data_IF_588164386470
#
_entry.id   IF_588164386470
#
_cell.length_a   1.000
_cell.length_b   1.000
_cell.length_c   1.000
_cell.angle_alpha   90.00
_cell.angle_beta   90.00
_cell.angle_gamma   90.00
#
_symmetry.space_group_name_H-M   'P 1'
#
loop_
_entity.id
_entity.type
_entity.pdbx_description
1 polymer ?
#
# COMPACT_ATOMS: atom_id res chain seq x y z
N UNK A 1 -41.67 -23.33 -56.08
CA UNK A 1 -40.59 -23.60 -55.15
C UNK A 1 -39.63 -22.64 -54.91
N UNK A 2 -40.00 -21.59 -55.32
CA UNK A 2 -38.69 -20.34 -54.57
C UNK A 2 -39.24 -19.80 -53.72
N UNK A 3 -40.70 -19.41 -52.87
CA UNK A 3 -41.01 -18.74 -51.95
C UNK A 3 -40.93 -19.54 -50.48
N UNK A 4 -40.97 -20.94 -50.54
CA UNK A 4 -40.63 -21.86 -49.90
C UNK A 4 -39.27 -21.64 -48.69
N UNK A 5 -38.60 -21.61 -49.86
CA UNK A 5 -36.93 -21.70 -49.24
C UNK A 5 -36.56 -20.50 -48.44
N UNK A 6 -37.19 -19.12 -48.81
CA UNK A 6 -36.89 -17.92 -48.36
C UNK A 6 -37.23 -17.88 -46.65
N UNK A 7 -39.04 -18.60 -46.92
CA UNK A 7 -39.77 -18.92 -45.44
C UNK A 7 -38.87 -19.53 -44.35
N UNK A 8 -38.47 -20.83 -44.96
CA UNK A 8 -37.17 -21.75 -43.83
C UNK A 8 -35.90 -21.01 -43.33
N UNK A 9 -35.48 -19.85 -44.47
CA UNK A 9 -34.71 -19.42 -44.09
C UNK A 9 -34.60 -18.20 -43.24
N UNK A 10 -35.54 -17.09 -43.42
CA UNK A 10 -36.46 -16.62 -42.27
C UNK A 10 -36.48 -17.35 -40.65
N UNK A 11 -36.92 -18.30 -40.95
CA UNK A 11 -37.26 -19.04 -39.53
C UNK A 11 -36.13 -19.40 -38.93
N UNK A 12 -35.21 -20.04 -39.61
CA UNK A 12 -33.76 -20.61 -39.25
C UNK A 12 -32.50 -19.19 -38.76
N UNK A 13 -32.79 -17.93 -39.56
CA UNK A 13 -32.31 -17.03 -39.10
C UNK A 13 -33.12 -16.49 -37.35
N UNK A 14 -34.76 -16.66 -36.84
CA UNK A 14 -34.63 -16.29 -36.18
C UNK A 14 -34.91 -17.22 -35.08
N UNK A 15 -34.69 -18.41 -34.72
CA UNK A 15 -33.93 -19.47 -34.20
C UNK A 15 -32.46 -18.98 -34.25
N UNK A 16 -31.70 -19.33 -34.99
CA UNK A 16 -30.88 -19.11 -34.08
C UNK A 16 -30.32 -17.13 -33.61
N UNK A 17 -31.04 -16.20 -34.04
CA UNK A 17 -30.84 -15.06 -33.43
C UNK A 17 -31.70 -15.23 -31.58
N UNK A 18 -32.76 -16.02 -31.96
CA UNK A 18 -32.97 -16.73 -30.49
C UNK A 18 -32.59 -17.64 -29.18
N UNK A 19 -31.71 -18.44 -30.41
CA UNK A 19 -30.68 -19.06 -29.26
C UNK A 19 -29.17 -18.44 -29.27
N UNK A 20 -28.92 -17.53 -29.67
CA UNK A 20 -27.94 -16.43 -29.40
C UNK A 20 -28.17 -15.60 -28.53
N UNK A 21 -28.98 -14.89 -28.68
CA UNK A 21 -29.79 -14.20 -27.24
C UNK A 21 -30.29 -15.10 -26.51
N UNK A 22 -30.76 -16.14 -25.96
CA UNK A 22 -31.12 -17.00 -25.09
C UNK A 22 -29.68 -17.27 -24.74
N UNK A 23 -28.72 -17.89 -25.34
CA UNK A 23 -27.40 -18.04 -24.96
C UNK A 23 -26.51 -17.07 -24.12
N UNK A 24 -26.86 -16.08 -24.71
CA UNK A 24 -25.90 -14.22 -24.22
C UNK A 24 -26.89 -14.06 -22.95
N UNK A 25 -28.01 -14.26 -22.90
CA UNK A 25 -28.81 -14.10 -21.46
C UNK A 25 -28.79 -14.91 -21.17
N UNK A 26 -28.17 -16.08 -20.87
CA UNK A 26 -28.24 -17.05 -19.54
C UNK A 26 -27.12 -16.31 -18.49
N UNK A 27 -28.23 -15.62 -17.59
CA UNK A 27 -27.44 -15.22 -16.37
C UNK A 27 -26.99 -17.00 -15.48
N UNK A 28 -25.24 -17.13 -15.34
CA UNK A 28 -25.05 -18.29 -14.38
C UNK A 28 -25.30 -17.85 -12.57
N UNK A 29 -26.37 -19.09 -12.75
CA UNK A 29 -26.77 -19.20 -11.51
C UNK A 29 -26.18 -20.43 -10.41
N UNK A 30 -24.91 -19.61 -9.71
CA UNK A 30 -23.84 -20.47 -9.38
C UNK A 30 -24.79 -21.31 -8.08
N UNK A 31 -25.58 -20.68 -7.48
CA UNK A 31 -26.13 -20.34 -5.92
C UNK A 31 -26.70 -21.95 -6.40
N UNK A 32 -27.12 -22.68 -7.71
CA UNK A 32 -28.68 -23.52 -8.26
C UNK A 32 -27.31 -24.93 -8.49
N UNK A 33 -26.15 -25.10 -8.37
CA UNK A 33 -25.00 -26.02 -8.81
C UNK A 33 -24.06 -26.95 -7.26
N UNK A 34 -25.03 -27.68 -7.68
CA UNK A 34 -24.43 -28.93 -6.73
C UNK A 34 -23.02 -28.86 -6.49
N UNK A 35 -22.40 -28.81 -7.21
CA UNK A 35 -20.96 -28.87 -7.21
C UNK A 35 -20.21 -27.96 -6.95
N UNK A 36 -20.43 -26.85 -6.69
CA UNK A 36 -20.02 -25.02 -6.17
C UNK A 36 -20.10 -25.36 -4.93
N UNK A 37 -19.17 -25.11 -4.19
CA UNK A 37 -18.98 -25.55 -2.38
C UNK A 37 -19.19 -24.24 -2.04
N UNK A 38 -18.86 -23.36 -2.27
CA UNK A 38 -18.32 -21.35 -2.22
C UNK A 38 -18.12 -21.16 -3.28
N UNK A 39 -18.53 -19.24 -3.38
CA UNK A 39 -18.45 -18.30 -4.06
C UNK A 39 -18.51 -17.22 -3.81
N UNK A 40 -17.53 -16.16 -4.21
CA UNK A 40 -17.54 -14.44 -4.08
C UNK A 40 -17.58 -13.95 -5.50
N UNK A 41 -18.68 -12.91 -5.09
CA UNK A 41 -18.30 -11.88 -6.06
C UNK A 41 -16.98 -10.86 -5.97
N UNK A 42 -16.72 -10.54 -7.41
CA UNK A 42 -15.23 -9.57 -7.08
C UNK A 42 -15.47 -8.97 -8.48
N UNK A 43 -15.68 -7.71 -8.20
CA UNK A 43 -15.84 -6.65 -9.59
C UNK A 43 -16.85 -7.42 -10.74
N UNK A 44 -15.55 -7.52 -12.10
CA UNK A 44 -16.65 -8.15 -13.22
C UNK A 44 -16.18 -9.81 -12.97
N UNK A 45 -16.06 -10.38 -11.80
CA UNK A 45 -15.77 -11.83 -11.88
C UNK A 45 -16.88 -12.17 -10.87
N UNK A 46 -17.00 -13.91 -10.83
CA UNK A 46 -17.05 -14.69 -9.53
C UNK A 46 -16.17 -15.89 -9.55
N UNK A 47 -15.29 -15.42 -8.23
CA UNK A 47 -14.44 -16.85 -7.85
C UNK A 47 -15.89 -17.04 -6.81
N UNK A 48 -15.28 -19.02 -7.44
CA UNK A 48 -15.92 -19.66 -6.80
C UNK A 48 -14.84 -21.31 -7.18
N UNK A 49 -15.17 -22.45 -5.65
CA UNK A 49 -14.53 -23.26 -5.56
C UNK A 49 -15.66 -24.38 -6.14
N UNK A 50 -14.90 -25.10 -7.31
CA UNK A 50 -15.91 -26.21 -7.26
C UNK A 50 -15.43 -27.60 -7.33
N UNK A 51 -16.15 -28.74 -6.17
CA UNK A 51 -15.60 -30.01 -6.67
C UNK A 51 -15.73 -30.89 -8.04
N UNK A 52 -14.26 -31.36 -7.70
CA UNK A 52 -14.52 -32.31 -9.32
C UNK A 52 -14.54 -33.97 -8.75
N UNK A 53 -13.88 -34.24 -7.45
CA UNK A 53 -14.17 -35.54 -6.56
C UNK A 53 -14.22 -35.64 -5.36
N UNK A 54 -14.24 -36.35 -3.97
CA UNK A 54 -14.20 -36.51 -3.43
C UNK A 54 -12.96 -35.57 -2.95
N UNK A 55 -12.75 -34.89 -2.29
CA UNK A 55 -11.54 -34.34 -1.81
C UNK A 55 -11.07 -33.36 -2.44
N UNK A 56 -11.07 -33.57 -3.69
CA UNK A 56 -10.38 -32.72 -4.94
C UNK A 56 -11.61 -31.49 -5.10
N UNK A 57 -10.85 -30.51 -4.96
CA UNK A 57 -11.40 -29.09 -5.26
C UNK A 57 -10.60 -28.26 -6.76
N UNK A 58 -11.13 -27.21 -7.69
CA UNK A 58 -10.54 -26.60 -7.96
C UNK A 58 -11.10 -24.94 -8.11
N UNK A 59 -10.39 -23.95 -7.86
CA UNK A 59 -10.80 -22.86 -7.73
C UNK A 59 -10.98 -22.19 -9.91
N UNK A 60 -12.07 -21.32 -9.57
CA UNK A 60 -12.67 -20.93 -11.32
C UNK A 60 -12.49 -19.48 -10.78
N UNK A 61 -12.85 -19.20 -12.27
CA UNK A 61 -13.25 -17.34 -12.68
C UNK A 61 -14.27 -17.37 -13.58
N UNK A 62 -15.44 -16.79 -13.18
CA UNK A 62 -16.59 -16.89 -14.58
C UNK A 62 -16.37 -15.03 -14.61
N UNK A 63 -16.66 -15.12 -15.57
CA UNK A 63 -16.01 -13.66 -16.00
C UNK A 63 -17.62 -13.45 -16.54
N UNK A 64 -18.01 -11.85 -15.53
CA UNK A 64 -19.39 -11.32 -15.89
C UNK A 64 -19.10 -10.58 -17.33
N UNK A 65 -18.47 -10.50 -17.90
CA UNK A 65 -18.83 -9.27 -19.15
C UNK A 65 -18.50 -10.64 -20.06
N UNK A 66 -17.66 -11.33 -19.83
CA UNK A 66 -17.61 -12.91 -21.13
C UNK A 66 -18.40 -13.92 -21.39
N UNK A 67 -18.98 -13.55 -20.00
CA UNK A 67 -19.60 -14.74 -19.54
C UNK A 67 -18.54 -16.43 -19.75
N UNK A 68 -17.50 -16.15 -19.46
CA UNK A 68 -16.63 -17.65 -19.55
C UNK A 68 -16.26 -17.88 -18.42
N UNK A 69 -15.77 -18.97 -17.99
CA UNK A 69 -15.64 -19.52 -17.11
C UNK A 69 -14.45 -20.00 -16.96
N UNK A 70 -13.23 -20.16 -16.29
CA UNK A 70 -11.99 -20.63 -16.82
C UNK A 70 -11.26 -21.05 -15.37
N UNK A 71 -10.71 -22.32 -15.46
CA UNK A 71 -9.59 -22.47 -13.99
C UNK A 71 -8.73 -21.71 -14.08
N UNK A 72 -8.41 -21.27 -12.83
CA UNK A 72 -7.12 -21.15 -12.24
C UNK A 72 -6.44 -22.28 -12.24
N UNK A 73 -4.68 -21.64 -13.09
CA UNK A 73 -4.36 -22.72 -13.08
C UNK A 73 -3.45 -22.81 -12.09
N UNK A 74 -3.23 -24.08 -11.81
CA UNK A 74 -2.30 -24.55 -10.68
C UNK A 74 -3.30 -24.49 -9.38
N UNK A 75 -4.86 -23.84 -9.27
CA UNK A 75 -5.63 -24.29 -8.16
C UNK A 75 -6.53 -25.65 -8.28
N UNK A 76 -5.50 -26.55 -8.08
CA UNK A 76 -6.75 -27.93 -8.18
C UNK A 76 -5.97 -28.82 -6.74
N UNK A 77 -7.06 -29.18 -5.73
CA UNK A 77 -6.17 -29.35 -4.73
C UNK A 77 -7.17 -29.64 -4.04
N UNK A 78 -7.08 -29.39 -2.46
CA UNK A 78 -8.42 -29.18 -1.39
C UNK A 78 -8.28 -27.78 -0.67
N UNK A 79 -9.11 -27.15 -1.51
CA UNK A 79 -9.45 -25.42 -1.69
C UNK A 79 -10.85 -24.99 -0.63
N UNK A 80 -10.98 -24.50 0.50
CA UNK A 80 -11.61 -23.70 1.14
C UNK A 80 -11.79 -22.42 1.63
N UNK A 81 -12.73 -21.90 2.57
CA UNK A 81 -12.42 -20.24 2.80
C UNK A 81 -12.36 -19.47 2.29
N UNK A 82 -12.53 -19.21 1.15
CA UNK A 82 -12.88 -18.19 -0.30
C UNK A 82 -13.15 -16.88 0.44
N UNK A 83 -12.12 -16.00 0.89
CA UNK A 83 -12.26 -14.52 0.89
C UNK A 83 -11.79 -13.50 0.08
N UNK A 84 -12.68 -12.28 -0.12
CA UNK A 84 -12.49 -11.21 -1.11
C UNK A 84 -11.57 -9.91 0.11
N UNK A 85 -10.63 -9.49 -0.61
CA UNK A 85 -10.49 -8.36 0.16
C UNK A 85 -11.34 -7.31 -0.55
N UNK A 86 -11.73 -5.97 0.55
CA UNK A 86 -12.67 -4.92 0.64
C UNK A 86 -12.78 -3.97 -0.64
N UNK A 87 -11.21 -3.76 -1.01
CA UNK A 87 -11.27 -3.28 -1.96
C UNK A 87 -11.60 -4.02 -3.51
N UNK A 88 -11.84 -5.22 -3.37
CA UNK A 88 -11.57 -6.19 -4.54
C UNK A 88 -10.26 -6.73 -5.31
N UNK A 89 -9.38 -6.19 -4.88
CA UNK A 89 -8.44 -6.40 -5.88
C UNK A 89 -7.78 -7.36 -5.53
N UNK A 90 -7.88 -8.31 -4.49
CA UNK A 90 -7.02 -9.86 -4.44
C UNK A 90 -8.73 -10.74 -3.74
N UNK A 91 -8.02 -11.72 -3.57
CA UNK A 91 -9.04 -12.96 -2.97
C UNK A 91 -7.80 -13.72 -2.19
N UNK A 92 -8.39 -14.37 -1.29
CA UNK A 92 -7.58 -15.09 -0.70
C UNK A 92 -8.23 -16.77 -0.72
N UNK A 93 -7.51 -17.78 -0.86
CA UNK A 93 -8.07 -19.61 -0.60
C UNK A 93 -7.27 -19.84 0.21
N UNK A 94 -7.90 -21.17 0.74
CA UNK A 94 -6.79 -21.96 1.86
C UNK A 94 -7.26 -23.40 1.35
N UNK A 95 -5.88 -24.09 1.08
CA UNK A 95 -5.75 -25.53 1.17
C UNK A 95 -5.38 -26.55 1.97
N UNK A 96 -6.08 -27.09 2.57
CA UNK A 96 -5.13 -28.72 3.54
C UNK A 96 -5.51 -28.75 4.72
N UNK A 97 -5.27 -28.55 5.51
CA UNK A 97 -6.25 -28.90 6.80
C UNK A 97 -6.54 -27.21 7.60
N UNK A 98 -7.75 -27.52 8.26
CA UNK A 98 -8.71 -26.53 8.88
C UNK A 98 -7.44 -25.66 9.75
N UNK A 99 -6.67 -26.03 10.63
CA UNK A 99 -5.87 -25.68 11.57
C UNK A 99 -4.51 -25.54 11.06
N UNK A 100 -4.03 -25.48 10.33
CA UNK A 100 -2.31 -26.02 9.61
C UNK A 100 -2.70 -26.28 8.08
N UNK A 101 -2.26 -24.53 7.63
CA UNK A 101 -2.50 -24.49 5.94
C UNK A 101 -1.85 -23.56 5.25
N UNK A 102 -1.57 -23.92 4.09
CA UNK A 102 -1.81 -23.19 2.79
C UNK A 102 -2.75 -21.98 2.36
N UNK A 103 -2.52 -20.88 2.75
CA UNK A 103 -3.25 -19.34 2.26
C UNK A 103 -2.50 -18.96 1.06
N UNK A 104 -3.43 -18.91 -0.17
CA UNK A 104 -3.06 -18.39 -1.05
C UNK A 104 -3.54 -17.18 -1.30
N UNK A 105 -2.79 -16.20 -1.80
CA UNK A 105 -2.99 -14.78 -2.07
C UNK A 105 -2.86 -14.51 -3.49
N UNK A 106 -4.00 -14.57 -4.08
CA UNK A 106 -4.45 -14.05 -6.00
C UNK A 106 -4.98 -13.08 -6.17
N UNK A 107 -3.64 -12.02 -6.72
CA UNK A 107 -4.39 -10.88 -7.50
C UNK A 107 -5.61 -10.55 -8.44
N UNK A 108 -6.20 -9.62 -8.41
CA UNK A 108 -7.24 -10.18 -9.35
C UNK A 108 -7.10 -9.54 -10.46
N UNK A 109 -6.35 -9.65 -11.47
CA UNK A 109 -5.70 -9.26 -12.86
C UNK A 109 -4.23 -9.80 -13.41
N UNK A 110 -3.69 -10.38 -12.19
CA UNK A 110 -2.56 -10.95 -12.88
C UNK A 110 -2.41 -12.16 -11.46
N UNK A 111 -2.89 -13.43 -12.11
CA UNK A 111 -3.28 -14.86 -11.50
C UNK A 111 -1.85 -15.49 -11.07
N UNK A 112 -0.93 -15.25 -11.99
CA UNK A 112 0.24 -16.02 -12.26
C UNK A 112 1.41 -15.80 -10.87
N UNK A 113 1.06 -14.13 -10.90
CA UNK A 113 1.61 -13.52 -9.08
C UNK A 113 0.59 -14.19 -7.92
N UNK A 114 0.31 -15.00 -7.83
CA UNK A 114 -0.14 -15.30 -6.72
C UNK A 114 0.76 -16.10 -5.70
N UNK A 115 0.57 -15.73 -4.28
CA UNK A 115 1.58 -15.90 -3.05
C UNK A 115 0.95 -16.95 -2.38
N UNK A 116 1.97 -18.13 -2.16
CA UNK A 116 1.29 -18.88 -0.69
C UNK A 116 1.76 -18.62 0.52
N UNK A 117 1.07 -18.52 1.61
CA UNK A 117 1.78 -18.55 2.77
C UNK A 117 1.23 -19.77 4.04
N UNK A 118 1.87 -20.26 4.19
CA UNK A 118 1.82 -21.31 5.66
C UNK A 118 1.11 -20.59 7.00
N UNK A 119 0.05 -20.78 6.89
CA UNK A 119 -0.63 -19.77 8.19
C UNK A 119 -1.38 -21.02 9.28
N UNK A 120 -1.91 -20.51 10.14
CA UNK A 120 -2.19 -21.55 10.95
C UNK A 120 -3.65 -20.30 12.00
N UNK A 121 -5.01 -21.13 12.07
CA UNK A 121 -5.98 -20.02 12.51
C UNK A 121 -6.59 -19.19 11.50
N UNK A 122 -7.52 -18.53 12.17
CA UNK A 122 -7.99 -17.99 10.84
C UNK A 122 -7.18 -16.81 10.60
N UNK A 123 -7.31 -16.74 8.95
CA UNK A 123 -6.37 -15.84 8.46
C UNK A 123 -7.45 -14.24 7.69
N UNK A 124 -7.07 -13.22 8.62
CA UNK A 124 -7.86 -11.52 8.37
C UNK A 124 -7.82 -11.12 7.61
N UNK A 125 -8.45 -10.40 6.56
CA UNK A 125 -7.75 -9.31 5.68
C UNK A 125 -8.31 -7.97 6.32
N UNK A 126 -7.39 -6.88 6.11
CA UNK A 126 -7.14 -5.87 6.80
C UNK A 126 -8.52 -5.15 5.73
N UNK A 127 -9.06 -3.86 6.94
CA UNK A 127 -9.99 -3.00 5.94
C UNK A 127 -9.68 -2.09 4.70
N UNK A 128 -8.26 -2.11 4.94
CA UNK A 128 -7.75 -1.27 3.76
C UNK A 128 -7.27 -2.29 2.66
N UNK A 129 -6.86 -3.61 2.62
CA UNK A 129 -6.90 -4.54 2.00
C UNK A 129 -4.97 -4.55 1.90
N UNK A 130 -4.34 -4.09 2.36
CA UNK A 130 -2.77 -4.36 2.47
C UNK A 130 -2.52 -4.89 3.38
N UNK A 131 -3.07 -5.53 4.29
CA UNK A 131 -2.31 -6.60 5.37
C UNK A 131 -3.14 -7.54 5.56
N UNK A 132 -3.02 -8.73 6.10
CA UNK A 132 -3.50 -9.99 6.55
C UNK A 132 -3.25 -9.55 7.70
N UNK A 133 -3.68 -9.90 8.61
CA UNK A 133 -3.91 -10.86 10.54
C UNK A 133 -3.87 -12.09 10.23
N UNK A 134 -2.78 -13.00 10.55
CA UNK A 134 -2.49 -14.29 10.46
C UNK A 134 -1.40 -14.79 12.01
N UNK A 135 -2.14 -16.38 11.79
CA UNK A 135 -1.09 -17.25 13.02
C UNK A 135 0.17 -17.61 12.54
N UNK A 136 1.67 -17.23 12.90
CA UNK A 136 2.72 -18.25 12.34
C UNK A 136 2.82 -19.11 13.48
N UNK A 137 4.10 -19.87 12.93
CA UNK A 137 4.67 -21.00 13.94
C UNK A 137 5.91 -20.37 14.74
N UNK A 138 5.59 -20.10 15.69
CA UNK A 138 7.17 -20.50 16.32
C UNK A 138 7.69 -21.30 17.09
N UNK A 139 8.84 -21.50 17.08
CA UNK A 139 9.51 -23.14 16.99
C UNK A 139 9.70 -22.57 18.83
N UNK A 140 9.52 -22.22 19.43
CA UNK A 140 9.28 -22.68 21.07
C UNK A 140 8.66 -23.52 21.61
N UNK A 141 9.25 -24.52 22.33
CA UNK A 141 8.97 -25.89 22.78
C UNK A 141 7.96 -25.79 23.56
N UNK A 142 6.36 -26.25 23.58
CA UNK A 142 5.25 -26.29 24.03
C UNK A 142 5.67 -27.24 25.02
N UNK A 143 4.92 -26.67 26.01
CA UNK A 143 4.78 -27.45 27.53
C UNK A 143 3.88 -29.23 27.31
N UNK A 144 3.10 -28.92 26.24
CA UNK A 144 2.16 -29.90 26.21
C UNK A 144 2.79 -30.12 24.77
N UNK A 145 1.65 -31.92 24.64
CA UNK A 145 2.02 -32.38 23.26
C UNK A 145 0.47 -31.49 22.53
N UNK A 146 1.08 -31.41 21.32
CA UNK A 146 0.05 -30.84 20.12
C UNK A 146 0.19 -30.76 18.89
N UNK A 147 -0.66 -31.12 17.87
CA UNK A 147 -0.32 -31.37 16.38
C UNK A 147 0.50 -30.37 15.92
N UNK A 148 0.44 -29.00 16.31
CA UNK A 148 2.22 -28.37 16.38
C UNK A 148 3.42 -28.31 16.77
N UNK A 149 4.23 -28.29 15.84
CA UNK A 149 5.61 -28.56 16.63
C UNK A 149 6.08 -27.19 17.70
N UNK A 150 5.35 -26.00 17.53
CA UNK A 150 5.56 -24.82 18.22
C UNK A 150 4.32 -24.11 18.42
N UNK A 151 4.92 -23.36 19.27
CA UNK A 151 3.64 -22.16 19.61
C UNK A 151 2.89 -21.20 18.43
N UNK A 152 2.13 -20.57 18.44
CA UNK A 152 1.27 -19.35 16.77
C UNK A 152 1.56 -18.06 18.01
N UNK A 153 2.05 -17.39 17.48
CA UNK A 153 2.56 -15.90 17.11
C UNK A 153 1.06 -15.33 16.59
N UNK A 154 0.74 -14.60 17.11
CA UNK A 154 -0.02 -13.13 16.41
C UNK A 154 0.39 -12.63 15.40
N UNK A 155 0.54 -12.19 14.07
CA UNK A 155 1.28 -11.35 13.17
C UNK A 155 0.09 -10.69 12.53
N UNK A 156 0.88 -9.24 11.76
CA UNK A 156 0.70 -8.52 10.42
C UNK A 156 1.28 -9.34 10.01
N UNK A 157 0.80 -9.70 8.29
CA UNK A 157 1.81 -9.86 7.54
C UNK A 157 0.83 -8.56 6.21
N UNK A 158 2.14 -8.02 5.82
CA UNK A 158 2.26 -6.62 4.74
C UNK A 158 2.23 -7.49 3.12
N UNK A 159 0.79 -7.23 2.77
CA UNK A 159 0.93 -7.92 1.43
C UNK A 159 1.98 -7.44 0.10
N UNK A 160 2.82 -6.24 0.62
CA UNK A 160 3.19 -5.33 -1.02
C UNK A 160 4.27 -5.88 -0.41
N UNK A 161 5.02 -6.40 0.60
CA UNK A 161 6.78 -6.73 0.76
C UNK A 161 6.92 -7.73 0.67
N UNK A 162 5.63 -8.72 1.92
CA UNK A 162 5.73 -9.89 2.49
C UNK A 162 6.50 -9.70 3.92
N UNK A 163 6.83 -8.71 4.41
CA UNK A 163 7.42 -8.43 6.04
C UNK A 163 5.98 -8.86 6.97
N UNK A 164 6.92 -9.20 7.73
CA UNK A 164 5.92 -9.97 8.97
C UNK A 164 6.42 -9.05 10.53
N UNK A 165 5.24 -8.72 10.60
CA UNK A 165 5.15 -7.66 11.80
C UNK A 165 4.53 -8.51 13.11
N UNK A 166 5.22 -8.95 14.00
CA UNK A 166 5.03 -9.80 15.47
C UNK A 166 3.94 -8.45 15.95
N UNK A 167 2.89 -9.05 16.57
CA UNK A 167 1.75 -8.49 17.45
C UNK A 167 2.08 -8.91 18.96
N UNK A 168 2.05 -10.25 18.84
CA UNK A 168 1.99 -11.16 19.95
C UNK A 168 2.45 -11.95 20.24
N UNK A 169 3.84 -11.98 20.48
CA UNK A 169 4.79 -13.30 20.58
C UNK A 169 4.27 -14.26 21.70
N UNK A 170 4.18 -15.30 21.32
CA UNK A 170 3.41 -16.63 21.90
C UNK A 170 4.63 -17.12 22.67
N UNK A 171 4.28 -17.88 23.86
CA UNK A 171 5.07 -18.92 24.68
C UNK A 171 4.60 -20.17 25.23
N UNK A 172 5.30 -20.90 25.91
CA UNK A 172 5.10 -22.06 26.14
C UNK A 172 3.80 -22.75 26.71
N UNK A 173 2.73 -22.11 27.15
CA UNK A 173 1.69 -21.94 27.38
C UNK A 173 0.57 -21.44 26.56
N UNK A 174 1.06 -20.40 25.80
CA UNK A 174 -0.02 -19.58 25.62
C UNK A 174 0.28 -19.30 24.41
N UNK A 175 -0.98 -19.25 22.91
CA UNK A 175 -1.05 -19.32 21.48
C UNK A 175 -2.37 -18.29 21.57
N UNK A 176 -1.88 -17.76 20.12
CA UNK A 176 -2.82 -16.48 19.84
C UNK A 176 -3.60 -16.61 17.78
N UNK A 177 -4.52 -16.20 18.00
CA UNK A 177 -5.30 -16.45 17.01
C UNK A 177 -6.03 -15.22 16.67
N UNK A 178 -6.03 -14.30 15.24
CA UNK A 178 -6.87 -13.65 14.92
C UNK A 178 -8.18 -13.65 14.40
N UNK A 179 -9.28 -12.97 14.92
CA UNK A 179 -10.52 -12.85 14.75
C UNK A 179 -10.97 -12.02 13.48
N UNK A 180 -10.54 -10.30 14.43
CA UNK A 180 -11.08 -9.75 12.73
C UNK A 180 -10.77 -8.56 13.65
N UNK A 181 -10.42 -8.04 12.46
CA UNK A 181 -10.30 -6.00 12.71
C UNK A 181 -11.84 -5.11 12.78
N UNK A 182 -11.93 -4.22 14.02
CA UNK A 182 -13.24 -3.23 14.32
C UNK A 182 -12.87 -2.26 14.11
N UNK A 183 -14.42 -1.37 13.96
CA UNK A 183 -14.42 -0.11 13.37
C UNK A 183 -13.76 0.87 13.75
N UNK A 184 -12.89 0.51 15.05
CA UNK A 184 -11.81 1.31 15.26
C UNK A 184 -10.06 1.49 15.48
N UNK A 185 -10.17 0.09 14.22
CA UNK A 185 -8.76 -0.33 13.96
C UNK A 185 -8.34 -1.07 15.72
N UNK A 186 -9.07 -1.88 15.93
CA UNK A 186 -8.85 -2.75 17.29
C UNK A 186 -8.93 -4.01 16.21
N UNK A 187 -7.50 -4.57 16.84
CA UNK A 187 -7.32 -5.93 16.12
C UNK A 187 -8.04 -6.86 17.54
N UNK A 188 -8.99 -7.77 16.99
CA UNK A 188 -10.38 -9.33 18.08
C UNK A 188 -8.96 -10.23 17.83
N UNK A 189 -8.57 -10.87 19.02
CA UNK A 189 -7.98 -12.36 18.56
C UNK A 189 -8.18 -12.51 19.93
N UNK A 190 -7.71 -14.25 19.85
CA UNK A 190 -7.98 -15.50 20.94
C UNK A 190 -6.97 -15.48 21.26
N UNK A 191 -6.71 -15.29 22.88
CA UNK A 191 -5.81 -16.08 23.58
C UNK A 191 -6.33 -17.61 24.22
N UNK A 192 -5.45 -18.53 23.83
CA UNK A 192 -5.52 -20.09 23.86
C UNK A 192 -4.59 -19.87 25.09
N UNK A 193 -4.50 -20.53 26.38
CA UNK A 193 -3.67 -20.95 27.42
C UNK A 193 -4.50 -21.93 28.03
N UNK A 194 -3.25 -23.24 27.92
CA UNK A 194 -4.06 -24.06 28.68
C UNK A 194 -5.30 -25.04 28.03
N UNK A 195 -5.97 -24.40 27.30
CA UNK A 195 -7.36 -24.90 26.60
C UNK A 195 -8.46 -24.14 27.07
N UNK A 196 -8.04 -22.99 27.56
CA UNK A 196 -8.69 -21.72 28.06
C UNK A 196 -8.14 -20.74 27.26
N UNK A 197 -9.98 -20.41 26.59
CA UNK A 197 -9.94 -19.50 25.24
C UNK A 197 -10.75 -17.80 25.72
N UNK A 198 -10.02 -17.11 25.91
CA UNK A 198 -10.23 -15.77 26.02
C UNK A 198 -10.07 -15.16 24.99
N UNK A 199 -11.27 -14.00 24.39
CA UNK A 199 -11.40 -13.25 22.87
C UNK A 199 -10.96 -11.73 24.26
N UNK A 200 -10.02 -11.24 22.95
CA UNK A 200 -9.37 -9.93 23.83
C UNK A 200 -9.53 -9.07 22.48
N UNK A 201 -9.19 -7.71 22.78
CA UNK A 201 -9.10 -6.60 21.78
C UNK A 201 -7.62 -5.70 22.17
N UNK A 202 -6.75 -5.42 21.01
CA UNK A 202 -5.71 -5.02 21.32
C UNK A 202 -5.78 -3.44 20.09
N UNK A 203 -5.35 -2.40 20.24
CA UNK A 203 -5.59 -1.16 19.32
C UNK A 203 -4.13 -1.43 18.91
N UNK A 204 -4.73 -1.42 17.45
CA UNK A 204 -3.61 -1.18 16.51
C UNK A 204 -3.16 0.21 16.65
N UNK A 205 -1.80 0.45 16.81
CA UNK A 205 -1.40 1.31 16.67
C UNK A 205 -0.44 1.76 15.28
N UNK A 206 -0.85 2.43 14.24
CA UNK A 206 -0.36 2.19 13.10
C UNK A 206 1.12 3.12 13.06
N UNK A 207 2.07 2.29 12.69
CA UNK A 207 3.58 3.14 12.30
C UNK A 207 3.04 4.47 11.48
N UNK A 208 4.39 5.28 12.21
CA UNK A 208 4.85 6.91 10.99
C UNK A 208 4.81 6.61 9.67
N UNK A 209 5.00 5.40 9.66
CA UNK A 209 5.52 5.32 8.13
C UNK A 209 4.22 4.73 7.19
N UNK A 210 3.11 4.42 7.75
CA UNK A 210 2.08 3.55 7.58
C UNK A 210 0.83 4.99 7.46
N UNK A 211 1.21 5.96 8.53
CA UNK A 211 0.32 7.34 8.71
C UNK A 211 0.72 8.04 7.62
N UNK A 212 2.00 8.25 7.15
CA UNK A 212 2.46 9.07 6.07
C UNK A 212 1.87 8.42 4.90
N UNK A 213 2.43 7.19 4.81
CA UNK A 213 1.69 6.67 3.07
C UNK A 213 0.44 7.15 2.76
N UNK A 214 -0.52 6.77 3.67
CA UNK A 214 -1.85 6.65 3.97
C UNK A 214 -2.10 8.16 3.64
N UNK A 215 -1.51 9.25 4.18
CA UNK A 215 -1.81 10.85 3.66
C UNK A 215 -1.62 10.73 2.19
N UNK A 216 -0.49 10.50 1.72
CA UNK A 216 0.13 10.83 0.33
C UNK A 216 -0.83 9.98 -1.29
N UNK A 217 -1.25 8.61 -0.11
CA UNK A 217 -2.36 7.96 -0.97
C UNK A 217 -3.64 8.65 -1.18
N UNK A 218 -4.12 9.32 -0.03
CA UNK A 218 -5.31 9.93 0.12
C UNK A 218 -6.04 10.82 -1.00
N UNK A 219 -7.03 10.57 -1.74
CA UNK A 219 -7.16 11.90 -2.87
C UNK A 219 -7.76 13.02 -2.37
N UNK A 220 -7.79 12.89 -0.83
CA UNK A 220 -7.69 14.35 -0.51
C UNK A 220 -7.08 15.29 0.00
N UNK A 221 -7.39 16.71 0.32
CA UNK A 221 -6.81 18.16 0.83
C UNK A 221 -5.78 17.27 1.63
N UNK A 222 -4.22 17.16 1.71
CA UNK A 222 -3.81 16.96 2.31
C UNK A 222 -2.65 17.83 3.01
N UNK A 223 -2.61 17.88 4.60
CA UNK A 223 -2.06 18.53 5.26
C UNK A 223 -0.24 18.12 5.24
N UNK A 224 0.21 18.78 4.33
CA UNK A 224 1.67 19.13 3.77
C UNK A 224 2.46 19.27 5.24
N UNK A 225 1.83 19.99 5.92
CA UNK A 225 2.73 20.31 7.57
C UNK A 225 2.42 19.18 8.64
N UNK A 226 1.61 18.43 8.10
CA UNK A 226 1.38 16.84 9.10
C UNK A 226 2.65 15.53 8.51
N UNK A 227 2.38 15.64 6.90
CA UNK A 227 3.46 15.09 6.39
C UNK A 227 4.90 15.32 6.83
N UNK A 228 5.56 16.61 6.43
CA UNK A 228 6.54 16.98 6.96
C UNK A 228 7.05 16.67 8.21
N UNK A 229 6.09 16.76 9.39
CA UNK A 229 6.12 16.46 10.87
C UNK A 229 6.55 14.74 10.92
N UNK A 230 5.59 14.44 9.72
CA UNK A 230 5.69 12.74 10.29
C UNK A 230 7.53 12.07 9.25
N UNK A 231 7.77 12.86 8.31
CA UNK A 231 8.87 12.83 7.25
C UNK A 231 10.37 12.92 8.23
N UNK A 232 10.16 13.93 9.65
CA UNK A 232 11.31 14.25 10.45
C UNK A 232 11.43 13.50 11.24
N UNK A 233 10.57 11.87 11.30
CA UNK A 233 10.45 10.94 12.53
C UNK A 233 10.43 9.62 11.63
N UNK A 234 10.41 9.61 10.33
CA UNK A 234 11.01 8.62 9.75
C UNK A 234 11.94 7.39 9.90
N UNK A 235 11.36 6.38 9.72
CA UNK A 235 12.37 5.24 9.13
C UNK A 235 12.28 5.15 8.10
N UNK A 236 13.38 5.58 7.17
CA UNK A 236 13.02 5.35 5.79
C UNK A 236 13.36 4.18 5.02
N UNK A 237 13.78 3.06 6.23
CA UNK A 237 14.36 1.21 6.12
C UNK A 237 13.09 0.58 6.29
N UNK A 238 12.03 1.30 7.41
CA UNK A 238 11.33 0.46 7.75
C UNK A 238 10.09 0.84 6.93
N UNK A 239 9.91 2.46 5.96
CA UNK A 239 9.29 2.91 4.73
C UNK A 239 9.62 1.80 3.89
N UNK A 240 10.44 1.08 3.29
CA UNK A 240 10.78 0.23 2.29
C UNK A 240 10.22 -1.21 2.76
N UNK A 241 10.46 -1.59 3.77
CA UNK A 241 9.78 -2.78 4.25
C UNK A 241 8.56 -2.64 4.52
N UNK A 242 7.53 -1.80 4.38
CA UNK A 242 6.38 -1.90 4.33
C UNK A 242 5.83 -1.63 2.87
N UNK A 243 6.29 -0.78 2.33
CA UNK A 243 5.36 -0.56 1.26
C UNK A 243 6.17 -0.73 -0.16
N UNK A 244 7.14 -1.02 0.05
CA UNK A 244 8.05 -1.90 -1.36
C UNK A 244 9.48 -0.97 -1.41
N UNK A 245 10.32 -1.28 -2.50
CA UNK A 245 11.68 -1.00 -2.87
C UNK A 245 11.31 0.12 -3.70
N UNK A 246 11.71 1.92 -3.43
CA UNK A 246 10.93 3.08 -4.21
C UNK A 246 9.77 3.67 -3.15
N UNK A 247 9.72 3.11 -2.09
CA UNK A 247 8.43 3.72 -1.37
C UNK A 247 9.06 5.29 -1.32
N UNK A 248 10.39 5.58 -0.82
CA UNK A 248 11.12 6.68 -0.73
C UNK A 248 11.67 7.63 -1.74
N UNK A 249 11.58 7.37 -2.77
CA UNK A 249 11.12 8.08 -4.07
C UNK A 249 9.81 7.93 -4.50
N UNK A 250 8.90 7.63 -4.41
CA UNK A 250 7.08 8.06 -4.53
C UNK A 250 7.15 9.35 -3.60
N UNK A 251 7.33 8.77 -2.14
CA UNK A 251 7.23 9.99 -1.53
C UNK A 251 7.80 11.50 -1.63
N UNK A 252 9.32 11.27 -2.13
CA UNK A 252 9.46 12.57 -2.58
C UNK A 252 9.32 12.61 -3.99
N UNK A 253 8.65 12.23 -5.30
CA UNK A 253 8.30 12.36 -5.98
C UNK A 253 7.01 13.23 -5.79
N UNK A 254 5.96 12.69 -4.56
CA UNK A 254 4.63 13.39 -4.56
C UNK A 254 5.33 14.56 -3.74
N UNK A 255 6.09 14.11 -2.67
CA UNK A 255 6.80 16.11 -1.88
C UNK A 255 7.18 17.24 -2.91
N UNK A 256 7.64 16.87 -4.27
CA UNK A 256 8.06 17.86 -5.11
C UNK A 256 7.04 18.65 -6.02
N UNK A 257 5.86 18.40 -5.96
CA UNK A 257 5.02 18.35 -6.36
C UNK A 257 3.98 19.61 -5.42
N UNK A 258 4.76 19.38 -4.34
CA UNK A 258 3.29 20.29 -3.10
C UNK A 258 4.04 21.78 -2.57
N UNK A 259 3.40 22.27 -2.44
CA UNK A 259 3.29 23.75 -1.66
C UNK A 259 3.84 23.87 -0.86
N UNK A 260 5.15 24.22 -0.41
CA UNK A 260 5.49 24.36 1.06
C UNK A 260 5.79 25.77 1.44
N UNK A 261 5.14 26.74 2.10
CA UNK A 261 5.23 28.06 2.14
C UNK A 261 5.20 28.53 3.57
N UNK A 262 5.24 27.20 4.43
CA UNK A 262 5.61 27.86 5.79
C UNK A 262 6.77 27.45 6.40
N UNK A 263 7.34 28.94 7.18
CA UNK A 263 9.11 28.87 7.88
C UNK A 263 9.06 27.53 8.26
N UNK A 264 8.08 26.74 9.27
CA UNK A 264 8.19 25.81 10.16
C UNK A 264 8.63 24.33 8.83
N UNK A 265 7.81 24.57 8.21
CA UNK A 265 7.77 23.21 7.38
C UNK A 265 8.87 23.58 6.11
N UNK A 266 9.50 24.94 5.90
CA UNK A 266 10.74 24.62 5.09
C UNK A 266 11.79 24.33 5.83
N UNK A 267 11.81 24.46 7.63
CA UNK A 267 12.60 23.93 8.27
C UNK A 267 12.70 22.86 8.40
N UNK A 268 12.13 21.68 8.42
CA UNK A 268 12.07 20.44 8.76
C UNK A 268 12.39 20.01 7.06
N UNK A 269 11.53 20.66 6.09
CA UNK A 269 12.47 20.37 5.03
C UNK A 269 14.17 20.24 4.97
N UNK A 270 14.87 21.77 4.99
CA UNK A 270 15.98 21.81 5.67
C UNK A 270 16.70 20.80 6.34
N UNK A 271 16.18 20.38 7.16
CA UNK A 271 16.94 19.66 8.17
C UNK A 271 16.55 17.69 7.94
N UNK A 272 16.11 17.85 6.62
CA UNK A 272 16.15 16.27 6.13
C UNK A 272 17.19 16.29 5.08
N UNK A 273 17.84 17.08 4.79
CA UNK A 273 19.29 16.86 3.65
C UNK A 273 19.88 15.73 3.83
N UNK A 274 20.48 15.74 5.23
CA UNK A 274 21.33 14.61 5.34
C UNK A 274 20.68 13.03 5.12
N UNK A 275 19.43 12.63 4.97
CA UNK A 275 18.42 11.55 5.21
C UNK A 275 18.74 10.92 4.03
N UNK A 276 19.33 11.76 2.50
CA UNK A 276 18.75 11.26 1.62
C UNK A 276 20.37 11.37 0.14
N UNK A 277 20.09 10.29 -0.83
CA UNK A 277 21.88 10.20 -1.45
C UNK A 277 21.31 9.62 -2.91
N UNK A 278 22.32 9.79 -3.60
CA UNK A 278 21.64 9.38 -5.15
C UNK A 278 20.63 9.94 -5.79
N UNK A 279 19.58 9.24 -6.12
CA UNK A 279 18.27 9.25 -6.85
C UNK A 279 17.43 9.86 -5.60
N UNK A 280 17.60 9.55 -4.65
CA UNK A 280 16.73 10.22 -3.76
C UNK A 280 16.70 11.62 -3.83
N UNK A 281 18.20 12.11 -3.03
CA UNK A 281 18.40 12.96 -3.11
C UNK A 281 18.21 14.38 -4.29
N UNK A 282 18.30 13.61 -5.56
CA UNK A 282 17.81 14.76 -6.57
C UNK A 282 16.35 15.51 -6.56
N UNK A 283 15.16 14.17 -6.13
CA UNK A 283 14.13 14.25 -6.32
C UNK A 283 13.70 15.38 -4.73
N UNK A 284 14.51 14.88 -3.62
CA UNK A 284 14.02 15.85 -2.64
C UNK A 284 14.60 17.34 -2.95
N UNK A 285 16.06 17.55 -2.96
CA UNK A 285 16.85 18.96 -3.47
C UNK A 285 16.04 20.03 -4.75
N UNK A 286 14.45 19.19 -5.41
CA UNK A 286 14.09 19.56 -6.13
C UNK A 286 12.86 20.28 -5.87
N UNK A 287 11.93 19.51 -4.36
CA UNK A 287 11.35 20.42 -3.07
C UNK A 287 11.62 21.44 -2.50
N UNK A 288 13.19 21.13 -1.96
CA UNK A 288 13.86 22.53 -1.73
C UNK A 288 13.79 23.64 -2.39
N UNK A 289 14.46 23.89 -3.74
CA UNK A 289 14.14 24.44 -4.45
C UNK A 289 13.29 25.08 -4.98
N UNK A 290 11.79 24.66 -5.36
CA UNK A 290 10.77 25.15 -5.23
C UNK A 290 10.11 26.31 -4.18
N UNK A 291 10.17 25.51 -2.67
CA UNK A 291 10.03 26.00 -1.43
C UNK A 291 10.94 27.40 -1.94
N UNK A 292 12.14 27.64 -2.01
CA UNK A 292 12.98 28.79 -1.94
C UNK A 292 12.82 29.41 -2.97
N UNK A 293 12.04 28.80 -4.17
CA UNK A 293 12.01 29.87 -5.83
C UNK A 293 10.47 30.62 -5.27
N UNK A 294 9.55 29.77 -4.55
CA UNK A 294 7.81 30.23 -4.35
C UNK A 294 8.25 31.30 -3.38
N UNK A 295 8.81 31.03 -1.89
CA UNK A 295 8.67 31.47 -0.85
C UNK A 295 10.16 31.80 -0.23
N UNK A 296 10.81 32.87 -0.81
CA UNK A 296 12.18 33.28 -0.60
C UNK A 296 12.54 33.59 1.03
N UNK A 297 11.63 34.69 1.16
CA UNK A 297 11.56 35.23 2.36
C UNK A 297 11.86 34.08 3.42
N UNK A 298 10.24 33.06 3.69
CA UNK A 298 10.02 32.36 4.35
C UNK A 298 11.10 31.43 4.96
N UNK A 299 11.99 30.83 3.40
CA UNK A 299 12.83 30.33 3.11
C UNK A 299 14.33 30.86 3.75
N UNK A 300 14.16 31.72 3.64
CA UNK A 300 15.67 32.59 4.42
C UNK A 300 15.60 32.68 6.02
N UNK A 301 14.53 32.81 6.51
CA UNK A 301 14.25 33.18 8.18
C UNK A 301 14.09 31.82 8.73
N UNK A 302 13.68 30.48 7.34
CA UNK A 302 13.72 29.19 8.40
C UNK A 302 15.37 28.77 7.71
N UNK A 303 16.15 29.19 6.92
CA UNK A 303 18.00 28.81 6.90
C UNK A 303 18.44 29.63 8.09
N UNK A 304 18.05 31.11 8.52
CA UNK A 304 18.31 31.25 9.65
C UNK A 304 18.37 30.60 10.88
N UNK A 305 17.79 30.05 11.39
CA UNK A 305 17.55 28.85 12.08
C UNK A 305 18.67 27.58 12.76
N UNK A 306 18.83 27.40 11.25
CA UNK A 306 20.25 26.35 11.06
C UNK A 306 21.27 26.88 9.64
N UNK A 307 22.59 27.85 10.62
CA UNK A 307 23.32 28.75 9.60
C UNK A 307 24.22 27.65 9.24
N UNK A 308 24.18 26.87 10.13
CA UNK A 308 24.95 25.55 9.31
C UNK A 308 24.83 24.87 8.61
N UNK A 309 24.05 24.60 8.09
CA UNK A 309 23.22 24.28 6.60
C UNK A 309 23.83 25.27 5.37
N UNK A 310 23.85 26.02 5.27
CA UNK A 310 23.56 27.38 4.49
C UNK A 310 25.02 27.10 3.27
N UNK A 311 25.94 26.65 3.47
CA UNK A 311 26.83 26.27 1.96
C UNK A 311 26.21 24.64 1.56
N UNK A 312 25.83 24.16 2.12
CA UNK A 312 25.29 22.65 1.71
C UNK A 312 23.88 23.35 1.16
N UNK A 313 22.74 23.90 1.57
CA UNK A 313 21.45 24.76 0.67
C UNK A 313 22.35 24.99 0.14
N UNK A 314 23.36 26.09 -0.15
CA UNK A 314 23.38 26.75 -1.61
C UNK A 314 24.28 26.06 -2.80
N UNK A 315 24.43 24.57 -2.31
CA UNK A 315 25.06 24.21 -3.55
C UNK A 315 23.76 22.96 -4.04
N UNK A 316 22.85 22.76 -3.19
CA UNK A 316 21.71 22.05 -3.38
C UNK A 316 20.87 22.62 -4.61
N UNK A 317 20.39 24.13 -4.25
CA UNK A 317 20.35 25.52 -5.12
C UNK A 317 20.59 25.21 -6.65
N UNK A 318 22.35 25.24 -6.38
CA UNK A 318 23.34 25.51 -7.53
C UNK A 318 23.13 24.51 -8.33
N UNK A 319 22.78 23.15 -8.17
CA UNK A 319 22.65 21.81 -8.61
C UNK A 319 21.44 22.04 -9.23
N UNK A 320 20.23 22.64 -8.70
CA UNK A 320 19.19 22.68 -9.34
C UNK A 320 19.22 24.10 -10.34
N UNK A 321 20.44 24.69 -10.26
CA UNK A 321 20.04 25.89 -10.87
C UNK A 321 19.29 26.58 -10.98
N UNK A 322 18.65 26.56 -9.57
CA UNK A 322 17.45 27.70 -9.28
C UNK A 322 17.51 29.27 -10.35
N UNK A 323 18.84 29.93 -10.46
CA UNK A 323 18.81 31.09 -11.40
C UNK A 323 18.95 31.21 -12.82
N UNK A 324 19.12 29.88 -13.46
CA UNK A 324 18.94 29.41 -15.03
C UNK A 324 17.35 29.33 -15.30
N UNK A 325 16.55 29.11 -14.20
CA UNK A 325 15.38 29.27 -15.00
C UNK A 325 14.63 30.58 -15.05
N UNK A 326 13.87 30.58 -15.72
CA UNK A 326 13.41 31.92 -16.68
C UNK A 326 12.53 32.96 -15.57
N UNK A 327 12.91 34.06 -15.44
CA UNK A 327 12.14 34.69 -14.26
C UNK A 327 12.76 34.66 -13.10
N UNK A 328 13.97 34.13 -12.60
CA UNK A 328 14.88 33.90 -11.71
C UNK A 328 15.79 35.22 -11.73
N UNK A 329 16.23 35.64 -10.73
CA UNK A 329 17.32 36.74 -11.04
C UNK A 329 18.30 37.04 -9.43
N UNK A 330 19.49 36.73 -9.57
CA UNK A 330 20.25 36.52 -8.87
C UNK A 330 20.46 38.19 -7.84
N UNK A 331 20.52 39.10 -8.72
CA UNK A 331 21.09 40.13 -7.72
C UNK A 331 19.70 41.07 -7.88
N UNK A 332 18.59 41.03 -8.26
CA UNK A 332 17.50 40.80 -7.82
C UNK A 332 16.96 40.69 -6.28
N UNK A 333 17.39 39.15 -6.21
CA UNK A 333 17.05 38.13 -5.04
C UNK A 333 17.84 39.31 -3.79
N UNK A 334 19.09 39.15 -4.33
CA UNK A 334 20.39 39.83 -3.33
C UNK A 334 19.20 41.39 -2.66
N UNK A 335 18.98 42.08 -4.17
CA UNK A 335 19.00 43.30 -3.54
C UNK A 335 17.81 43.44 -2.42
N UNK A 336 16.51 42.41 -3.06
CA UNK A 336 15.05 42.29 -2.45
C UNK A 336 15.39 41.66 -0.68
N UNK A 337 16.75 40.54 -0.29
CA UNK A 337 16.71 40.10 0.63
C UNK A 337 17.27 41.42 1.39
N UNK A 338 18.61 42.47 1.15
CA UNK A 338 19.37 42.97 1.85
C UNK A 338 18.47 44.47 2.61
N UNK A 339 17.76 44.58 1.18
CA UNK A 339 16.71 45.76 1.56
C UNK A 339 15.29 45.48 2.31
N UNK A 340 15.09 43.81 2.89
CA UNK A 340 13.70 43.60 2.91
C UNK A 340 13.59 43.84 4.52
N UNK A 341 12.26 44.51 4.61
CA UNK A 341 11.70 44.85 5.74
C UNK A 341 11.20 44.18 6.90
N UNK A 342 10.80 42.59 6.05
CA UNK A 342 10.56 41.48 6.33
C UNK A 342 11.41 40.38 7.39
N UNK A 343 12.71 40.80 6.99
CA UNK A 343 14.00 39.62 7.55
C UNK A 343 14.75 41.12 8.88
N UNK A 344 15.01 40.16 9.66
CA UNK A 344 15.78 40.70 10.77
C UNK A 344 17.54 40.73 10.11
N UNK A 345 18.25 41.65 10.78
CA UNK A 345 19.31 41.78 10.27
C UNK A 345 20.53 40.31 10.36
N UNK A 346 20.69 39.82 11.00
CA UNK A 346 20.55 38.39 10.98
C UNK A 346 20.32 37.80 9.62
N UNK A 347 18.73 37.59 9.42
CA UNK A 347 18.18 36.76 8.58
C UNK A 347 18.90 37.61 7.30
N UNK A 348 18.65 38.67 7.03
CA UNK A 348 19.45 39.31 6.03
C UNK A 348 20.91 38.93 5.43
N UNK A 349 21.47 38.53 6.75
CA UNK A 349 22.98 38.24 6.53
C UNK A 349 22.93 37.11 5.98
N UNK A 350 22.37 35.99 6.92
CA UNK A 350 22.28 34.81 5.95
C UNK A 350 21.98 34.34 4.62
N UNK A 351 20.72 35.25 4.28
CA UNK A 351 20.11 35.19 2.77
C UNK A 351 21.24 35.80 2.29
N UNK A 352 21.73 36.64 2.04
CA UNK A 352 23.04 37.55 1.67
C UNK A 352 24.31 36.42 1.31
N UNK A 353 24.44 35.69 2.48
CA UNK A 353 25.75 34.82 2.79
C UNK A 353 25.39 33.71 1.90
N UNK A 354 23.93 32.94 1.81
CA UNK A 354 22.96 32.23 0.88
C UNK A 354 23.33 32.60 -1.19
N UNK A 355 23.17 33.46 -0.82
CA UNK A 355 23.67 34.02 -2.14
C UNK A 355 24.74 34.36 -3.10
N UNK A 356 25.61 34.11 -2.13
CA UNK A 356 27.11 34.69 -2.08
C UNK A 356 27.40 32.95 -2.02
N UNK A 357 27.01 32.07 -1.56
CA UNK A 357 27.82 30.88 -1.69
C UNK A 357 27.20 30.06 -3.11
N UNK A 358 25.90 29.91 -3.04
CA UNK A 358 25.39 29.87 -4.81
C UNK A 358 26.04 30.09 -5.81
N UNK A 359 26.75 31.43 -5.42
CA UNK A 359 27.81 32.05 -7.20
C UNK A 359 29.16 31.84 -6.86
N UNK A 360 29.25 31.26 -5.89
CA UNK A 360 30.56 30.43 -5.83
C UNK A 360 30.81 29.22 -5.97
N UNK A 361 29.63 28.49 -6.02
CA UNK A 361 29.66 27.08 -7.04
C UNK A 361 29.38 27.15 -8.48
N UNK A 362 29.09 27.97 -8.69
CA UNK A 362 29.53 28.51 -10.81
C UNK A 362 30.99 28.47 -10.92
N UNK A 363 31.70 28.51 -10.49
CA UNK A 363 33.30 28.82 -10.81
C UNK A 363 34.04 27.43 -10.11
#
# INVERSE_FOLDING_TARGET
MKTWKWILLGIVIIILVGAIFFYNNKEVNLADRENVLEYKDIKNYIVYIEAINIGETEVKLYNKNTKLEEPIEGFRGNFYNLKVAPDESFFIVDEGLEKVKTTYIVPIGDMEKSISLKTIGNVVISPDSNKLLIGVENFKERADESQLKGTIDLVIYYLNTGSIEILLEADEYTDYEGISWDNEDNIKYRKVSQGVVQELSIKYEAPVEELLMEAIYSNDNVDISQVLKYMGKLDFNKLEDLYGENSTIELLEWLSGQNISNKEDILILINLMDSFFGKEYFLYIRSLANAYIDYKMEFVKALAQVPEMLEDIAYALNYMGVYNIEGQDMWRDLDKIANSEELSENERKIGMELIHFYSQCST
#
